data_IF_040435420919
#
_entry.id   IF_040435420919
#
_cell.length_a   1.000
_cell.length_b   1.000
_cell.length_c   1.000
_cell.angle_alpha   90.00
_cell.angle_beta   90.00
_cell.angle_gamma   90.00
#
_symmetry.space_group_name_H-M   'P 1'
#
loop_
_entity.id
_entity.type
_entity.pdbx_description
1 polymer ?
#
# COMPACT_ATOMS: atom_id res chain seq x y z
N UNK A 1 2.79 10.01 -16.35
CA UNK A 1 3.87 9.86 -16.34
C UNK A 1 4.56 8.87 -15.56
N UNK A 2 5.42 7.80 -15.83
CA UNK A 2 5.59 6.99 -15.04
C UNK A 2 6.76 8.02 -14.18
N UNK A 3 7.06 7.78 -13.34
CA UNK A 3 8.00 8.47 -12.42
C UNK A 3 9.55 8.23 -12.34
N UNK A 4 10.15 8.04 -13.65
CA UNK A 4 11.57 7.87 -13.87
C UNK A 4 12.39 8.55 -12.64
N UNK A 5 12.73 8.29 -11.30
CA UNK A 5 13.53 8.89 -10.56
C UNK A 5 14.61 8.43 -11.41
N UNK A 6 14.98 9.99 -12.01
CA UNK A 6 16.79 9.17 -12.63
C UNK A 6 17.77 8.61 -11.62
N UNK A 7 18.17 7.62 -12.64
CA UNK A 7 19.25 6.99 -11.83
C UNK A 7 18.55 5.60 -10.98
N UNK A 8 17.02 4.81 -11.33
CA UNK A 8 16.61 4.55 -10.89
C UNK A 8 15.94 3.10 -11.99
N UNK A 9 16.34 1.97 -11.68
CA UNK A 9 15.25 0.60 -12.17
C UNK A 9 13.74 1.55 -12.28
N UNK A 10 12.64 1.39 -13.63
CA UNK A 10 11.03 1.97 -13.30
C UNK A 10 10.49 1.06 -12.37
N UNK A 11 10.84 1.80 -10.57
CA UNK A 11 9.55 1.62 -10.40
C UNK A 11 8.56 2.35 -10.60
N UNK A 12 7.43 1.49 -10.85
CA UNK A 12 6.14 2.23 -11.20
C UNK A 12 5.08 2.91 -10.30
N UNK A 13 6.32 3.96 -9.60
CA UNK A 13 5.19 4.80 -8.68
C UNK A 13 4.02 5.34 -9.23
N UNK A 14 2.76 5.60 -8.64
CA UNK A 14 1.45 6.30 -9.10
C UNK A 14 1.78 7.64 -9.34
N UNK A 15 1.85 7.98 -10.03
CA UNK A 15 2.17 9.37 -10.35
C UNK A 15 0.92 10.26 -9.58
N UNK A 16 0.64 10.94 -8.41
CA UNK A 16 -0.63 11.14 -7.82
C UNK A 16 0.09 12.12 -7.48
N UNK A 17 -1.32 13.47 -7.13
CA UNK A 17 -1.27 14.66 -6.23
C UNK A 17 -1.38 14.11 -5.10
N UNK A 18 -0.37 14.08 -3.72
CA UNK A 18 -0.65 13.73 -2.46
C UNK A 18 -1.44 15.28 -2.05
N UNK A 19 -1.77 16.59 -2.66
CA UNK A 19 -2.75 17.31 -1.70
C UNK A 19 -3.98 17.47 -1.53
N UNK A 20 -4.16 17.93 -0.39
CA UNK A 20 -5.75 18.02 -0.51
C UNK A 20 -6.17 18.65 -1.39
N UNK A 21 -7.71 18.29 -1.96
CA UNK A 21 -8.65 19.07 -3.10
C UNK A 21 -9.00 20.53 -1.96
N UNK A 22 -9.26 21.65 -3.18
CA UNK A 22 -9.74 22.83 -2.29
C UNK A 22 -11.49 22.42 -2.06
N UNK A 23 -12.03 22.81 -1.27
CA UNK A 23 -13.32 22.94 -1.39
C UNK A 23 -14.02 22.91 -2.49
N UNK A 24 -14.83 22.09 -2.45
CA UNK A 24 -15.60 22.01 -3.22
C UNK A 24 -15.20 21.82 -4.97
N UNK A 25 -13.70 21.53 -4.89
CA UNK A 25 -13.60 20.94 -6.28
C UNK A 25 -12.39 19.46 -5.54
N UNK A 26 -11.94 18.96 -7.13
CA UNK A 26 -11.59 17.53 -7.17
C UNK A 26 -9.91 17.58 -7.32
N UNK A 27 -9.73 19.15 -7.37
CA UNK A 27 -8.16 19.67 -7.55
C UNK A 27 -7.86 20.21 -6.08
N UNK A 28 -6.11 20.19 -5.73
CA UNK A 28 -5.34 20.97 -5.12
C UNK A 28 -5.67 21.88 -5.03
N UNK A 29 -4.78 22.95 -4.39
CA UNK A 29 -4.90 24.42 -4.88
C UNK A 29 -3.95 24.90 -5.69
N UNK A 30 -2.29 23.83 -6.00
CA UNK A 30 -2.17 24.32 -7.13
C UNK A 30 -2.37 23.75 -8.01
N UNK A 31 -2.73 22.87 -8.35
CA UNK A 31 -3.55 22.23 -9.60
C UNK A 31 -5.02 23.24 -10.19
N UNK A 32 -5.54 23.55 -9.15
CA UNK A 32 -6.65 24.82 -9.22
C UNK A 32 -5.91 26.10 -9.61
N UNK A 33 -4.98 26.70 -9.24
CA UNK A 33 -4.83 27.73 -10.12
C UNK A 33 -3.86 27.97 -11.28
N UNK A 34 -3.36 26.17 -11.53
CA UNK A 34 -2.89 26.56 -13.10
C UNK A 34 -3.99 25.81 -13.71
N UNK A 35 -5.21 25.52 -13.69
CA UNK A 35 -6.29 25.31 -14.27
C UNK A 35 -6.80 27.12 -14.79
N UNK A 36 -6.99 27.34 -13.70
CA UNK A 36 -7.16 28.73 -13.55
C UNK A 36 -6.87 29.60 -14.40
N UNK A 37 -5.23 29.37 -14.54
CA UNK A 37 -4.49 30.53 -15.57
C UNK A 37 -4.42 30.03 -16.85
N UNK A 38 -5.02 28.75 -17.03
CA UNK A 38 -5.21 28.34 -18.43
C UNK A 38 -6.62 28.27 -18.73
N UNK A 39 -7.61 28.72 -18.32
CA UNK A 39 -9.08 28.91 -18.37
C UNK A 39 -9.57 27.71 -18.48
N UNK A 40 -9.46 26.21 -17.92
CA UNK A 40 -9.89 25.17 -18.00
C UNK A 40 -11.13 24.81 -16.48
N UNK A 41 -12.01 24.31 -16.87
CA UNK A 41 -12.78 23.93 -15.66
C UNK A 41 -12.65 23.39 -14.59
N UNK A 42 -12.72 23.55 -13.60
CA UNK A 42 -12.42 23.15 -11.93
C UNK A 42 -13.48 22.60 -11.48
N UNK A 43 -14.84 22.04 -12.04
CA UNK A 43 -15.42 21.48 -11.67
C UNK A 43 -15.69 19.87 -11.93
N UNK A 44 -15.77 19.11 -11.61
CA UNK A 44 -15.65 17.46 -11.84
C UNK A 44 -15.99 17.18 -13.39
N UNK A 45 -17.37 17.51 -13.50
CA UNK A 45 -17.89 17.15 -14.64
C UNK A 45 -17.51 17.86 -15.56
N UNK A 46 -17.60 19.34 -15.67
CA UNK A 46 -17.06 19.91 -16.73
C UNK A 46 -15.94 19.47 -17.37
N UNK A 47 -14.91 19.65 -16.59
CA UNK A 47 -13.52 19.28 -16.23
C UNK A 47 -13.46 17.41 -17.52
N UNK A 48 -14.42 16.94 -16.80
CA UNK A 48 -14.47 15.57 -17.05
C UNK A 48 -14.77 15.55 -18.97
N UNK A 49 -15.98 16.56 -19.10
CA UNK A 49 -16.18 17.09 -20.80
C UNK A 49 -14.94 17.56 -21.68
N UNK A 50 -14.62 18.53 -20.84
CA UNK A 50 -13.29 19.28 -21.79
C UNK A 50 -12.53 18.16 -22.45
N UNK A 51 -12.28 17.31 -21.36
CA UNK A 51 -11.22 16.02 -21.85
C UNK A 51 -11.46 15.29 -22.50
N UNK A 52 -12.77 15.18 -23.20
CA UNK A 52 -13.51 14.62 -24.15
C UNK A 52 -14.34 13.09 -23.21
N UNK A 53 -14.63 13.01 -22.21
CA UNK A 53 -14.76 12.03 -21.30
C UNK A 53 -16.37 12.30 -20.92
N UNK A 54 -17.19 11.05 -20.70
CA UNK A 54 -18.63 11.04 -19.82
C UNK A 54 -18.72 11.75 -18.77
N UNK A 55 -19.21 12.78 -18.74
CA UNK A 55 -19.74 13.16 -17.13
C UNK A 55 -19.85 12.28 -15.98
N UNK A 56 -20.54 10.96 -16.43
CA UNK A 56 -20.45 10.09 -15.16
C UNK A 56 -19.69 8.46 -15.26
N UNK A 57 -18.79 8.41 -15.34
CA UNK A 57 -17.90 7.01 -15.83
C UNK A 57 -18.29 6.20 -14.74
N UNK A 58 -18.61 4.84 -15.22
CA UNK A 58 -19.55 4.09 -14.53
C UNK A 58 -18.90 2.26 -14.78
N UNK A 59 -18.42 2.19 -16.63
CA UNK A 59 -17.74 1.03 -16.57
C UNK A 59 -16.21 0.99 -16.35
N UNK A 60 -15.55 -0.46 -16.53
CA UNK A 60 -13.84 0.28 -16.13
C UNK A 60 -13.11 0.39 -17.57
N UNK A 61 -14.04 0.14 -18.57
CA UNK A 61 -13.84 0.84 -19.97
C UNK A 61 -13.41 1.96 -20.01
N UNK A 62 -14.92 2.74 -19.08
CA UNK A 62 -15.04 4.21 -19.17
C UNK A 62 -14.18 5.10 -18.34
N UNK A 63 -13.64 4.24 -17.25
CA UNK A 63 -12.56 4.71 -16.12
C UNK A 63 -11.49 4.80 -16.75
N UNK A 64 -10.85 3.80 -17.47
CA UNK A 64 -9.49 3.70 -18.06
C UNK A 64 -9.75 4.55 -19.19
N UNK A 65 -10.63 4.62 -20.08
CA UNK A 65 -10.49 6.13 -21.08
C UNK A 65 -9.97 7.21 -20.57
N UNK A 66 -10.97 7.46 -19.54
CA UNK A 66 -10.66 8.65 -18.32
C UNK A 66 -9.00 9.00 -18.08
N UNK A 67 -8.81 7.57 -17.31
CA UNK A 67 -7.31 7.75 -17.03
C UNK A 67 -6.19 7.98 -18.24
N UNK A 68 -6.37 7.50 -19.42
CA UNK A 68 -5.81 7.13 -20.53
C UNK A 68 -6.20 9.14 -21.09
N UNK A 69 -7.17 9.73 -21.25
CA UNK A 69 -7.47 10.99 -21.27
C UNK A 69 -6.85 12.00 -20.47
N UNK A 70 -6.75 12.08 -18.41
CA UNK A 70 -5.75 12.89 -18.00
C UNK A 70 -4.34 12.39 -17.94
N UNK A 71 -3.84 11.42 -18.49
CA UNK A 71 -2.30 11.38 -18.82
C UNK A 71 -1.88 12.04 -20.15
N UNK A 72 -2.60 12.31 -21.41
CA UNK A 72 -2.74 12.65 -22.34
C UNK A 72 -2.72 14.79 -21.82
N UNK A 73 -3.63 14.52 -21.37
CA UNK A 73 -4.09 16.16 -20.95
C UNK A 73 -2.85 16.15 -19.96
N UNK A 74 -2.41 15.67 -18.97
CA UNK A 74 -1.26 15.76 -18.54
C UNK A 74 0.15 16.65 -19.03
N UNK A 75 0.57 15.54 -20.16
CA UNK A 75 1.06 15.73 -20.87
C UNK A 75 1.56 17.23 -21.80
N UNK A 76 0.30 17.79 -22.21
CA UNK A 76 -0.29 18.94 -22.89
C UNK A 76 -0.24 19.86 -21.95
N UNK A 77 -0.36 19.85 -20.24
CA UNK A 77 0.26 21.28 -19.41
C UNK A 77 1.37 21.09 -19.22
N UNK A 78 2.61 20.80 -19.28
CA UNK A 78 4.35 21.13 -19.40
C UNK A 78 4.86 21.48 -18.10
N UNK A 79 3.77 21.33 -17.11
CA UNK A 79 4.59 21.67 -15.60
C UNK A 79 5.06 20.68 -14.81
N UNK A 80 6.34 21.33 -14.69
CA UNK A 80 6.87 20.01 -13.65
C UNK A 80 6.41 20.64 -12.31
N UNK A 81 5.55 20.85 -11.94
CA UNK A 81 4.57 20.87 -10.32
C UNK A 81 3.94 19.84 -10.58
N UNK A 82 4.54 18.35 -10.51
CA UNK A 82 3.46 17.27 -10.23
C UNK A 82 3.76 17.18 -8.16
N UNK A 83 2.65 17.83 -7.45
CA UNK A 83 2.60 17.91 -5.97
C UNK A 83 3.69 16.68 -5.58
N UNK A 84 3.83 17.18 -4.48
CA UNK A 84 4.37 16.55 -3.65
C UNK A 84 4.66 14.56 -3.92
N UNK A 85 5.65 14.12 -4.64
CA UNK A 85 5.24 12.90 -5.16
C UNK A 85 5.21 11.65 -3.92
N UNK A 86 4.69 10.60 -4.42
CA UNK A 86 4.72 9.29 -3.29
C UNK A 86 5.35 9.16 -2.75
N UNK A 87 6.44 9.22 -3.13
CA UNK A 87 7.87 9.10 -2.69
C UNK A 87 8.05 9.92 -1.40
N UNK A 88 8.06 11.03 -2.15
CA UNK A 88 8.36 12.53 -0.71
C UNK A 88 7.29 12.56 0.15
N UNK A 89 6.28 12.50 -0.19
CA UNK A 89 5.10 11.77 0.92
C UNK A 89 5.01 11.27 1.93
N UNK A 90 5.67 9.79 1.46
CA UNK A 90 5.98 8.92 2.11
C UNK A 90 7.19 8.85 2.86
N UNK A 91 8.61 9.88 2.63
CA UNK A 91 9.25 9.97 2.96
C UNK A 91 10.57 9.06 2.44
N UNK A 92 10.60 8.10 1.71
CA UNK A 92 11.13 7.10 0.86
C UNK A 92 12.21 7.75 -0.02
N UNK A 93 12.38 8.87 -0.07
CA UNK A 93 13.37 9.76 -1.25
C UNK A 93 14.94 9.21 -0.56
N UNK A 94 14.75 9.05 0.44
CA UNK A 94 16.19 9.12 1.05
C UNK A 94 16.63 7.11 1.03
N UNK A 95 15.69 6.52 1.07
CA UNK A 95 15.77 5.03 0.39
C UNK A 95 16.19 4.91 -0.61
N UNK A 96 15.16 5.53 -1.11
CA UNK A 96 16.17 5.64 -2.95
C UNK A 96 17.39 5.72 -2.97
N UNK A 97 17.63 7.12 -2.79
CA UNK A 97 18.53 8.27 -3.35
C UNK A 97 19.94 7.20 -2.59
N UNK A 98 19.75 6.47 -1.53
CA UNK A 98 21.12 5.54 -1.11
C UNK A 98 21.52 4.21 -1.11
N UNK A 99 20.78 4.25 -2.97
CA UNK A 99 20.87 3.01 -3.63
C UNK A 99 21.70 3.12 -4.84
N UNK A 100 22.39 2.51 -5.09
CA UNK A 100 23.06 2.54 -6.51
C UNK A 100 21.76 1.98 -7.48
N UNK A 101 22.03 2.32 -9.07
CA UNK A 101 20.95 2.17 -9.77
C UNK A 101 21.81 0.55 -10.10
N UNK A 102 22.61 0.06 -10.13
CA UNK A 102 23.27 -0.81 -10.55
C UNK A 102 22.71 -1.80 -9.55
N UNK A 103 22.37 -2.02 -8.53
CA UNK A 103 22.11 -2.88 -7.14
C UNK A 103 20.92 -3.47 -7.87
N UNK A 104 19.75 -2.60 -8.47
CA UNK A 104 18.61 -2.92 -8.70
C UNK A 104 17.91 -4.23 -10.34
N UNK A 105 18.45 -5.13 -9.97
CA UNK A 105 18.54 -5.96 -11.05
C UNK A 105 17.12 -6.40 -11.67
N UNK A 106 17.10 -6.17 -13.43
CA UNK A 106 16.11 -6.74 -13.66
C UNK A 106 15.27 -7.60 -14.03
N UNK A 107 14.05 -7.28 -13.42
CA UNK A 107 12.62 -8.20 -13.21
C UNK A 107 13.13 -9.43 -14.44
N UNK A 108 12.99 -10.44 -13.59
CA UNK A 108 13.11 -11.97 -13.84
C UNK A 108 11.80 -11.90 -14.42
N UNK A 109 11.78 -12.61 -15.54
CA UNK A 109 10.27 -13.17 -16.59
C UNK A 109 10.13 -14.07 -15.28
N UNK A 110 9.45 -14.11 -14.49
CA UNK A 110 8.71 -14.61 -13.40
C UNK A 110 7.05 -14.53 -14.04
N UNK A 111 6.93 -16.36 -13.91
CA UNK A 111 5.59 -17.12 -14.24
C UNK A 111 4.28 -16.52 -13.27
N UNK A 112 3.53 -16.12 -13.58
CA UNK A 112 2.56 -15.30 -12.83
C UNK A 112 1.53 -16.16 -12.47
N UNK A 113 1.88 -16.11 -11.05
CA UNK A 113 0.90 -16.37 -9.83
C UNK A 113 -0.11 -15.69 -10.08
N UNK A 114 -1.44 -15.96 -10.92
CA UNK A 114 -2.24 -15.46 -10.75
C UNK A 114 -3.46 -15.53 -9.91
N UNK A 115 -2.93 -14.60 -9.02
CA UNK A 115 -3.60 -14.31 -7.29
C UNK A 115 -4.62 -13.13 -8.06
N UNK A 116 -6.12 -13.34 -8.00
CA UNK A 116 -6.96 -12.18 -8.17
C UNK A 116 -6.68 -10.93 -7.25
N UNK A 117 -6.10 -10.10 -7.94
CA UNK A 117 -5.86 -8.63 -7.06
C UNK A 117 -6.93 -8.11 -6.83
N UNK A 118 -8.95 -8.88 -7.27
CA UNK A 118 -9.59 -7.11 -7.25
C UNK A 118 -9.65 -6.07 -7.78
N UNK A 119 -10.12 -6.42 -9.39
CA UNK A 119 -9.94 -5.37 -10.03
C UNK A 119 -11.53 -4.47 -10.40
N UNK A 120 -11.71 -3.90 -9.19
CA UNK A 120 -12.62 -2.77 -9.02
C UNK A 120 -12.12 -1.91 -9.44
N UNK A 121 -12.19 -1.43 -11.14
CA UNK A 121 -11.75 -0.06 -11.04
C UNK A 121 -12.74 1.07 -11.00
N UNK A 122 -12.17 1.85 -10.09
CA UNK A 122 -12.61 2.96 -9.42
C UNK A 122 -12.36 4.26 -10.45
N UNK A 123 -12.86 4.88 -10.77
CA UNK A 123 -12.23 6.67 -10.65
C UNK A 123 -11.94 7.48 -9.75
N UNK A 124 -10.87 7.23 -9.84
CA UNK A 124 -9.43 8.18 -9.11
C UNK A 124 -9.78 8.94 -7.65
N UNK A 125 -9.95 7.53 -6.55
CA UNK A 125 -10.24 8.25 -5.65
C UNK A 125 -8.43 8.49 -4.97
N UNK A 126 -8.38 9.60 -4.06
CA UNK A 126 -7.08 9.81 -3.82
C UNK A 126 -6.15 8.89 -3.37
N UNK A 127 -7.11 8.05 -2.60
CA UNK A 127 -6.17 7.32 -2.09
C UNK A 127 -7.89 5.89 -2.54
N UNK A 128 -6.73 4.65 -2.76
CA UNK A 128 -7.12 3.53 -2.47
C UNK A 128 -7.37 2.63 -1.53
N UNK A 129 -7.00 3.00 -0.11
CA UNK A 129 -7.02 2.51 1.22
C UNK A 129 -5.73 2.94 2.06
N UNK A 130 -5.59 2.23 3.01
CA UNK A 130 -4.57 2.27 3.93
C UNK A 130 -3.35 1.13 3.86
N UNK A 131 -2.73 1.06 3.84
CA UNK A 131 -1.26 0.34 4.09
C UNK A 131 -1.13 0.02 5.19
N UNK A 132 -0.94 -1.27 6.28
CA UNK A 132 -0.69 -1.38 7.79
C UNK A 132 0.06 -2.43 7.88
N UNK A 133 1.25 -2.19 8.88
CA UNK A 133 2.23 -3.14 9.38
C UNK A 133 1.17 -3.44 11.05
N UNK A 134 1.55 -4.64 11.09
CA UNK A 134 0.98 -5.40 12.29
C UNK A 134 1.73 -5.64 12.78
N UNK A 135 1.73 -6.40 14.32
CA UNK A 135 2.62 -7.45 14.35
C UNK A 135 2.04 -8.61 14.57
N UNK A 136 2.51 -9.66 15.07
CA UNK A 136 1.32 -11.21 15.52
C UNK A 136 0.63 -10.84 16.69
N UNK A 137 1.46 -9.85 17.81
CA UNK A 137 0.39 -9.54 18.51
C UNK A 137 -0.62 -8.54 18.78
N UNK A 138 -0.97 -8.09 17.51
CA UNK A 138 -2.21 -6.94 17.13
C UNK A 138 -1.56 -5.90 17.32
N UNK A 139 -0.32 -4.96 17.56
CA UNK A 139 -0.07 -3.83 17.91
C UNK A 139 0.47 -3.37 16.05
N UNK A 140 -0.27 -2.00 15.42
CA UNK A 140 -0.32 -1.66 14.29
C UNK A 140 1.03 -0.66 14.94
N UNK A 141 2.20 -1.21 14.30
CA UNK A 141 3.45 -0.47 14.09
C UNK A 141 3.73 0.92 13.21
N UNK A 142 3.03 0.64 11.71
CA UNK A 142 2.88 1.71 10.47
C UNK A 142 1.59 1.56 10.08
N UNK A 143 1.65 2.76 9.18
CA UNK A 143 0.20 2.69 8.28
C UNK A 143 0.37 3.89 7.80
N UNK A 144 0.28 3.62 6.20
CA UNK A 144 0.53 4.86 5.29
C UNK A 144 -0.49 4.64 4.58
N UNK A 145 -0.97 5.79 3.23
CA UNK A 145 -2.42 5.97 2.64
C UNK A 145 -1.32 4.79 1.25
N UNK A 146 -2.64 4.55 0.50
CA UNK A 146 -2.46 3.53 -0.46
C UNK A 146 -2.79 4.66 -2.00
N UNK A 147 -1.87 5.04 -2.41
CA UNK A 147 -2.30 5.90 -3.57
C UNK A 147 -2.72 5.31 -5.13
N UNK A 148 -3.71 5.22 -5.64
CA UNK A 148 -4.72 4.83 -6.44
C UNK A 148 -4.60 3.16 -6.49
N UNK A 149 -3.66 2.36 -6.24
CA UNK A 149 -3.81 1.14 -6.99
C UNK A 149 -3.06 0.16 -5.20
N UNK A 150 -2.69 -0.86 -5.14
CA UNK A 150 -2.26 -1.66 -4.40
C UNK A 150 -0.79 -1.82 -5.03
N UNK A 151 -0.30 -1.14 -5.80
CA UNK A 151 1.25 -1.58 -6.59
C UNK A 151 2.01 -2.46 -5.88
N UNK A 152 2.63 -3.16 -6.37
CA UNK A 152 3.73 -4.12 -5.94
C UNK A 152 4.86 -3.07 -5.18
N UNK A 153 5.65 -2.56 -5.96
CA UNK A 153 6.69 -1.30 -5.67
C UNK A 153 6.16 -0.45 -4.67
N UNK A 154 4.74 -0.07 -4.44
CA UNK A 154 4.08 0.73 -3.52
C UNK A 154 4.24 0.40 -1.62
N UNK A 155 4.10 -1.01 -2.33
CA UNK A 155 4.24 -2.29 -1.15
C UNK A 155 5.35 -2.22 -0.19
N UNK A 156 5.74 -2.85 -1.33
CA UNK A 156 7.56 -3.05 -1.04
C UNK A 156 8.27 -1.66 -0.45
N UNK A 157 8.24 -0.24 -0.83
CA UNK A 157 8.71 0.62 -0.24
C UNK A 157 8.14 0.43 1.06
N UNK A 158 6.94 0.97 1.58
CA UNK A 158 6.11 0.99 2.86
C UNK A 158 6.73 -0.38 3.68
N UNK A 159 6.98 -1.33 3.23
CA UNK A 159 7.46 -2.40 3.93
C UNK A 159 9.01 -2.20 4.32
N UNK A 160 9.51 -2.19 3.21
CA UNK A 160 11.21 -1.38 3.57
C UNK A 160 11.34 -0.83 4.70
N UNK A 161 10.65 0.50 4.62
CA UNK A 161 10.53 1.81 5.43
C UNK A 161 9.96 1.16 6.85
N UNK A 162 9.17 0.59 6.97
CA UNK A 162 8.87 -0.22 7.98
C UNK A 162 9.79 -0.76 8.74
N UNK A 163 10.39 -1.54 7.79
CA UNK A 163 11.36 -2.77 8.33
C UNK A 163 12.67 -2.04 9.22
N UNK A 164 13.21 -1.02 8.19
CA UNK A 164 14.25 -0.10 7.98
C UNK A 164 13.80 0.74 9.77
N UNK A 165 12.49 1.36 10.25
CA UNK A 165 12.24 1.83 11.37
C UNK A 165 12.19 1.21 12.62
N UNK A 166 12.06 0.16 12.35
CA UNK A 166 12.21 -1.16 13.42
C UNK A 166 13.47 -1.45 13.35
N UNK A 167 14.50 -1.48 12.54
CA UNK A 167 15.76 -1.86 13.00
C UNK A 167 16.63 -0.58 13.36
N UNK A 168 16.18 0.38 12.74
CA UNK A 168 17.02 1.35 13.31
C UNK A 168 17.00 1.70 14.98
N UNK A 169 16.26 1.09 15.97
CA UNK A 169 16.14 0.84 17.00
C UNK A 169 17.47 -0.31 17.67
N UNK A 170 17.78 -0.97 16.94
CA UNK A 170 18.25 -2.58 17.63
C UNK A 170 19.99 -1.97 17.57
N UNK A 171 20.65 -2.28 18.55
CA UNK A 171 21.81 -2.49 18.19
C UNK A 171 22.94 -3.05 17.20
N UNK A 172 23.95 -2.32 16.55
CA UNK A 172 24.78 -2.50 15.71
C UNK A 172 25.03 -4.38 15.35
N UNK A 173 25.71 -4.97 16.51
CA UNK A 173 26.29 -6.07 17.23
C UNK A 173 25.04 -7.06 17.42
N UNK A 174 23.92 -6.44 17.13
CA UNK A 174 22.61 -7.82 17.17
C UNK A 174 21.57 -7.39 16.31
N UNK A 175 21.86 -6.60 14.85
CA UNK A 175 21.45 -6.36 13.77
C UNK A 175 20.97 -7.78 12.93
N UNK A 176 22.55 -7.89 12.64
CA UNK A 176 21.93 -9.15 12.62
C UNK A 176 20.95 -10.97 12.49
N UNK A 177 21.16 -11.24 13.80
CA UNK A 177 20.61 -11.92 14.63
C UNK A 177 19.42 -11.24 14.72
N UNK A 178 18.84 -10.04 14.91
CA UNK A 178 17.13 -9.30 14.98
C UNK A 178 17.16 -9.70 13.58
N UNK A 179 17.52 -9.43 12.42
CA UNK A 179 16.72 -9.81 11.03
C UNK A 179 16.79 -10.76 10.79
N UNK A 180 17.47 -12.36 11.15
CA UNK A 180 17.28 -13.16 11.17
C UNK A 180 15.94 -13.67 11.64
N UNK A 181 15.55 -13.36 13.05
CA UNK A 181 14.21 -13.66 13.74
C UNK A 181 13.28 -12.97 13.10
N UNK A 182 12.77 -12.08 12.23
CA UNK A 182 12.26 -11.52 11.62
C UNK A 182 11.08 -12.43 10.52
N UNK A 183 10.20 -12.58 10.86
CA UNK A 183 9.13 -13.01 10.37
C UNK A 183 8.15 -12.04 9.50
N UNK A 184 8.13 -12.21 8.16
CA UNK A 184 7.14 -11.03 7.43
C UNK A 184 6.27 -12.01 6.74
N UNK A 185 4.64 -11.60 6.82
CA UNK A 185 3.58 -12.50 6.22
C UNK A 185 2.98 -11.55 5.27
N UNK A 186 3.02 -11.39 4.16
CA UNK A 186 2.14 -10.81 3.48
C UNK A 186 1.30 -11.64 2.59
N UNK A 187 0.20 -11.62 1.72
CA UNK A 187 -0.84 -12.23 1.19
C UNK A 187 -0.18 -12.63 -0.24
N UNK A 188 0.48 -11.56 -0.78
CA UNK A 188 1.11 -11.15 -2.27
C UNK A 188 2.72 -11.29 -2.31
N UNK A 189 3.39 -12.13 -1.07
CA UNK A 189 4.68 -12.19 -1.25
C UNK A 189 5.31 -12.45 -2.80
N UNK A 190 4.84 -13.42 -3.21
CA UNK A 190 5.61 -14.13 -4.53
C UNK A 190 5.78 -12.72 -4.99
N UNK A 191 4.97 -11.75 -5.48
CA UNK A 191 4.83 -10.56 -6.51
C UNK A 191 5.80 -9.66 -5.89
N UNK A 192 5.58 -9.93 -4.57
CA UNK A 192 6.44 -8.18 -3.26
C UNK A 192 8.17 -8.73 -3.92
N UNK A 193 8.01 -10.48 -4.04
CA UNK A 193 9.72 -10.48 -3.69
C UNK A 193 10.36 -10.86 -4.54
N UNK A 194 9.58 -10.69 -6.02
CA UNK A 194 10.22 -10.63 -7.55
C UNK A 194 10.51 -9.01 -7.58
N UNK A 195 10.76 -8.46 -6.72
CA UNK A 195 11.14 -6.72 -6.41
C UNK A 195 12.22 -6.42 -5.85
N UNK A 196 13.63 -6.77 -7.47
CA UNK A 196 15.00 -6.92 -6.52
C UNK A 196 15.43 -5.66 -6.20
N UNK A 197 15.55 -5.23 -5.21
CA UNK A 197 15.38 -4.09 -4.54
C UNK A 197 16.97 -4.29 -4.18
N UNK A 198 17.49 -3.19 -3.83
CA UNK A 198 18.79 -2.98 -3.20
C UNK A 198 18.90 -2.84 -1.52
N UNK A 199 18.14 -3.04 -1.15
CA UNK A 199 18.10 -3.37 0.89
C UNK A 199 18.39 -5.07 1.00
N UNK A 200 19.41 -5.48 0.07
CA UNK A 200 19.61 -6.56 -0.75
C UNK A 200 19.88 -7.81 0.47
N UNK A 201 20.55 -7.51 1.20
CA UNK A 201 20.82 -7.91 3.05
C UNK A 201 19.60 -8.03 3.75
N UNK A 202 19.10 -7.02 4.16
CA UNK A 202 17.84 -7.51 4.72
C UNK A 202 16.49 -8.33 4.00
N UNK A 203 16.06 -7.60 3.29
CA UNK A 203 15.17 -8.62 2.30
C UNK A 203 15.43 -9.82 1.79
N UNK A 204 17.05 -10.11 1.50
CA UNK A 204 17.00 -11.39 1.24
C UNK A 204 17.63 -12.23 2.86
N UNK A 205 17.86 -11.39 3.94
CA UNK A 205 17.78 -12.34 5.48
C UNK A 205 16.39 -12.50 5.95
N UNK A 206 15.29 -11.68 6.17
CA UNK A 206 14.33 -12.16 6.66
C UNK A 206 13.87 -13.32 6.21
N UNK A 207 12.92 -13.78 6.97
CA UNK A 207 11.83 -14.96 6.52
C UNK A 207 10.51 -14.53 6.27
N UNK A 208 10.00 -14.65 4.93
CA UNK A 208 8.95 -14.25 4.42
C UNK A 208 7.99 -15.56 4.24
N UNK A 209 6.90 -15.24 4.75
CA UNK A 209 5.63 -15.73 4.26
C UNK A 209 4.56 -15.55 3.64
N UNK A 210 3.40 -16.27 2.83
CA UNK A 210 2.12 -16.05 2.90
C UNK A 210 1.48 -16.35 3.95
N UNK A 211 0.16 -15.97 4.58
CA UNK A 211 -0.48 -16.03 5.88
C UNK A 211 -1.32 -17.38 5.20
N UNK A 212 -1.16 -18.56 6.46
CA UNK A 212 -2.73 -19.34 6.49
C UNK A 212 -3.84 -20.04 5.47
N UNK A 213 -4.28 -18.68 5.58
CA UNK A 213 -5.64 -18.41 4.37
C UNK A 213 -5.11 -18.12 3.43
N UNK A 214 -4.68 -16.91 3.09
CA UNK A 214 -4.26 -16.92 1.31
C UNK A 214 -3.14 -17.75 0.65
N UNK A 215 -2.82 -18.74 1.00
CA UNK A 215 -1.43 -19.32 0.33
C UNK A 215 -2.33 -20.47 -0.09
N UNK A 216 -3.37 -21.11 -0.13
CA UNK A 216 -4.13 -22.10 -0.46
C UNK A 216 -4.58 -21.45 -2.02
N UNK A 217 -4.50 -19.95 -2.14
CA UNK A 217 -4.90 -19.33 -3.29
C UNK A 217 -3.93 -19.03 -4.40
N UNK A 218 -2.43 -19.98 -4.08
CA UNK A 218 -1.50 -19.01 -4.99
C UNK A 218 -1.60 -20.48 -5.59
N UNK A 219 -1.54 -20.56 -7.01
CA UNK A 219 -1.74 -21.41 -7.96
C UNK A 219 -0.56 -21.97 -8.19
N UNK A 220 1.03 -21.23 -8.04
CA UNK A 220 2.13 -21.52 -8.48
C UNK A 220 2.73 -22.30 -7.35
N UNK A 221 3.40 -23.62 -7.61
CA UNK A 221 3.91 -24.30 -6.75
C UNK A 221 5.09 -23.86 -6.04
N UNK A 222 5.84 -23.28 -6.62
CA UNK A 222 6.47 -22.84 -5.61
C UNK A 222 6.13 -21.91 -4.37
N UNK A 223 5.07 -21.06 -4.91
CA UNK A 223 4.51 -20.38 -3.44
C UNK A 223 4.62 -20.92 -2.37
N UNK A 224 4.05 -22.60 -2.58
CA UNK A 224 3.87 -23.69 -1.38
C UNK A 224 5.17 -23.95 -0.68
N UNK A 225 5.88 -23.80 -1.48
CA UNK A 225 6.77 -24.63 -0.85
C UNK A 225 8.37 -23.15 -0.21
N UNK A 226 8.29 -21.89 -0.99
CA UNK A 226 8.92 -20.64 -0.86
C UNK A 226 8.48 -20.27 0.23
N UNK A 227 7.14 -20.29 0.68
CA UNK A 227 6.32 -18.79 1.44
C UNK A 227 6.06 -19.83 2.33
N UNK A 228 6.26 -21.28 2.83
CA UNK A 228 4.97 -22.12 3.61
C UNK A 228 4.84 -21.43 4.79
N UNK A 229 3.81 -21.17 5.32
CA UNK A 229 3.40 -20.92 7.03
C UNK A 229 3.64 -22.06 7.81
N UNK A 230 3.59 -23.27 7.43
CA UNK A 230 4.24 -24.39 8.40
C UNK A 230 5.38 -24.39 8.91
N UNK A 231 5.88 -23.45 8.23
CA UNK A 231 7.50 -23.65 9.14
C UNK A 231 7.56 -22.64 9.87
N UNK A 232 7.11 -21.83 10.54
CA UNK A 232 6.69 -21.31 11.47
C UNK A 232 5.64 -21.43 12.98
N UNK A 233 5.76 -21.18 14.01
CA UNK A 233 4.92 -21.95 15.39
C UNK A 233 3.41 -21.71 14.96
N UNK A 234 2.39 -22.83 15.27
CA UNK A 234 1.23 -22.46 15.22
C UNK A 234 0.29 -21.25 15.82
N UNK A 235 1.15 -21.48 16.82
CA UNK A 235 0.47 -20.18 17.63
C UNK A 235 1.02 -18.55 17.41
N UNK A 236 1.42 -18.47 16.24
CA UNK A 236 1.83 -17.38 15.77
C UNK A 236 0.45 -16.73 14.71
N UNK A 237 -0.23 -15.56 15.05
CA UNK A 237 -1.41 -15.44 14.46
C UNK A 237 -1.16 -15.00 12.90
N UNK A 238 -0.96 -15.38 12.22
CA UNK A 238 -0.82 -15.29 10.29
C UNK A 238 -1.78 -14.56 9.74
N UNK A 239 -3.24 -14.38 10.60
CA UNK A 239 -4.27 -14.38 10.19
C UNK A 239 -4.63 -12.24 10.61
N UNK A 240 -3.58 -11.95 11.57
CA UNK A 240 -3.51 -10.55 12.19
C UNK A 240 -3.78 -9.64 11.16
N UNK A 241 -3.90 -9.48 9.93
CA UNK A 241 -3.66 -8.24 8.98
C UNK A 241 -5.28 -8.38 8.78
N UNK A 242 -6.20 -9.75 8.53
CA UNK A 242 -7.28 -9.79 8.28
C UNK A 242 -8.63 -9.10 8.79
N UNK A 243 -7.86 -9.51 10.83
CA UNK A 243 -8.31 -9.13 11.54
C UNK A 243 -8.69 -7.70 12.04
N UNK A 244 -7.31 -7.02 11.56
CA UNK A 244 -7.39 -5.50 11.60
C UNK A 244 -7.81 -4.75 10.13
N UNK A 245 -7.97 -5.59 9.52
CA UNK A 245 -8.54 -5.06 8.13
C UNK A 245 -10.18 -4.80 8.69
N UNK A 246 -10.91 -6.20 9.15
CA UNK A 246 -12.04 -6.25 9.54
C UNK A 246 -12.56 -5.08 10.77
N UNK A 247 -11.40 -4.74 12.11
CA UNK A 247 -11.36 -3.70 12.62
C UNK A 247 -11.29 -2.22 11.97
N UNK A 248 -10.80 -2.10 11.34
CA UNK A 248 -10.74 -0.86 10.06
C UNK A 248 -12.20 -0.89 9.50
N UNK A 249 -12.68 -1.66 9.33
CA UNK A 249 -14.11 -1.32 8.22
C UNK A 249 -14.89 -0.85 8.87
N UNK A 250 -15.14 -0.96 10.44
CA UNK A 250 -16.10 -0.16 11.07
C UNK A 250 -16.24 1.22 11.15
N UNK A 251 -14.88 1.59 10.81
CA UNK A 251 -14.46 3.39 10.80
C UNK A 251 -14.89 3.70 8.79
N UNK A 252 -15.21 2.61 8.42
CA UNK A 252 -15.02 3.41 6.75
C UNK A 252 -16.17 4.58 6.42
N UNK A 253 -17.43 4.67 7.24
CA UNK A 253 -18.45 5.58 6.96
C UNK A 253 -18.07 7.08 6.84
N UNK A 254 -17.34 6.93 8.75
CA UNK A 254 -17.41 7.84 9.18
C UNK A 254 -15.59 8.25 8.34
N UNK A 255 -14.94 7.36 8.48
CA UNK A 255 -13.33 7.87 7.89
C UNK A 255 -13.59 8.20 6.26
N UNK A 256 -14.67 7.76 5.24
CA UNK A 256 -14.75 8.19 3.98
C UNK A 256 -15.61 10.09 4.46
N UNK A 257 -15.89 10.13 4.93
CA UNK A 257 -16.81 11.51 5.10
C UNK A 257 -15.74 12.74 5.39
N UNK A 258 -14.30 12.44 5.75
CA UNK A 258 -13.75 13.16 5.86
C UNK A 258 -12.37 13.51 5.38
N UNK A 259 -12.18 15.30 5.17
CA UNK A 259 -10.87 15.62 4.33
C UNK A 259 -9.99 14.77 5.06
N UNK A 260 -8.52 15.14 3.99
CA UNK A 260 -7.83 13.90 4.44
C UNK A 260 -6.94 14.13 5.83
N UNK A 261 -6.39 15.27 5.96
CA UNK A 261 -5.98 15.65 7.81
C UNK A 261 -6.40 15.25 8.87
N UNK A 262 -8.05 15.16 8.19
CA UNK A 262 -9.05 14.63 9.48
C UNK A 262 -9.33 13.61 9.25
N UNK A 263 -8.84 12.99 8.10
CA UNK A 263 -8.86 11.17 7.99
C UNK A 263 -7.52 10.74 8.42
N UNK A 264 -6.59 11.37 8.06
CA UNK A 264 -5.21 10.58 8.84
C UNK A 264 -5.08 10.61 10.47
N UNK A 265 -5.60 11.82 10.75
CA UNK A 265 -5.43 12.14 12.65
C UNK A 265 -6.89 10.89 13.31
N UNK A 266 -7.79 11.25 12.86
CA UNK A 266 -8.64 10.08 13.03
C UNK A 266 -8.21 9.05 13.40
N UNK A 267 -7.65 7.75 11.94
CA UNK A 267 -7.46 7.02 11.66
C UNK A 267 -5.99 6.62 13.03
N UNK A 268 -5.20 7.46 13.28
CA UNK A 268 -4.15 7.52 13.84
C UNK A 268 -4.57 7.72 15.32
N UNK A 269 -5.65 8.17 15.95
CA UNK A 269 -5.97 8.68 17.19
C UNK A 269 -6.35 6.96 17.16
N UNK A 270 -7.43 6.28 16.74
CA UNK A 270 -8.03 4.79 16.52
C UNK A 270 -7.03 4.20 16.74
N UNK A 271 -5.86 4.09 16.09
CA UNK A 271 -4.83 2.96 15.99
C UNK A 271 -3.80 2.57 17.40
N UNK A 272 -3.72 4.37 17.91
CA UNK A 272 -3.41 4.32 19.22
C UNK A 272 -3.82 4.37 20.29
N UNK A 273 -5.50 4.20 20.15
CA UNK A 273 -6.49 3.31 21.30
C UNK A 273 -6.44 2.02 20.96
N UNK A 274 -6.54 1.59 19.92
CA UNK A 274 -6.28 -0.26 19.74
C UNK A 274 -5.03 -0.43 20.33
N UNK A 275 -3.94 0.36 20.24
CA UNK A 275 -2.52 -0.48 20.68
C UNK A 275 -2.32 -0.28 21.98
N UNK A 276 -2.90 0.90 22.65
CA UNK A 276 -3.14 1.19 23.88
C UNK A 276 -3.94 0.23 24.70
N UNK A 277 -5.28 -0.68 24.19
CA UNK A 277 -6.04 -2.00 24.84
C UNK A 277 -5.40 -3.21 24.31
N UNK A 278 -4.52 -3.56 23.38
CA UNK A 278 -3.70 -4.35 23.19
C UNK A 278 -2.62 -4.61 23.60
N UNK A 279 -1.70 -3.60 24.17
CA UNK A 279 -0.68 -3.11 25.22
C UNK A 279 -1.19 -3.79 26.89
N UNK A 280 -2.40 -3.39 26.73
CA UNK A 280 -3.09 -3.30 28.50
C UNK A 280 -3.71 -5.00 28.69
N UNK A 281 -4.13 -5.72 27.53
CA UNK A 281 -4.43 -6.79 27.70
C UNK A 281 -3.32 -7.85 27.77
N UNK A 282 -2.31 -8.02 27.13
CA UNK A 282 -1.28 -8.75 27.42
C UNK A 282 -0.12 -8.43 28.26
N UNK A 283 -0.17 -6.95 29.59
CA UNK A 283 0.15 -6.75 30.31
C UNK A 283 -0.29 -7.59 31.74
N UNK A 284 -1.62 -7.79 31.09
CA UNK A 284 -2.16 -8.84 32.14
C UNK A 284 -3.16 -10.34 31.84
N UNK A 285 -1.64 -10.55 31.12
CA UNK A 285 -1.58 -11.87 30.47
C UNK A 285 -2.78 -12.55 29.34
N UNK A 286 -3.66 -11.46 28.96
CA UNK A 286 -5.02 -11.84 28.39
C UNK A 286 -4.59 -11.77 26.92
N UNK A 287 -4.86 -12.72 26.25
CA UNK A 287 -5.88 -11.66 24.41
C UNK A 287 -6.15 -10.92 24.21
N UNK A 288 -5.85 -10.06 23.33
CA UNK A 288 -7.06 -9.20 22.61
C UNK A 288 -8.03 -9.47 22.38
N UNK A 289 -9.40 -8.90 22.66
CA UNK A 289 -10.09 -9.33 21.79
C UNK A 289 -10.16 -8.54 20.26
N UNK A 290 -9.71 -9.17 19.38
CA UNK A 290 -9.25 -8.78 18.19
C UNK A 290 -11.18 -9.63 17.19
N UNK A 291 -11.42 -8.68 16.24
CA UNK A 291 -12.95 -8.80 15.22
C UNK A 291 -12.11 -9.80 14.74
N UNK A 292 -13.33 -11.03 15.34
CA UNK A 292 -13.52 -12.53 14.55
C UNK A 292 -12.77 -12.15 13.03
N UNK A 293 -12.69 -12.71 12.31
CA UNK A 293 -12.34 -13.44 11.04
C UNK A 293 -13.84 -13.54 9.98
N UNK A 294 -14.28 -12.62 9.35
CA UNK A 294 -15.58 -13.63 8.55
C UNK A 294 -15.50 -15.14 8.41
N UNK A 295 -16.64 -15.43 8.97
CA UNK A 295 -16.73 -17.32 8.97
C UNK A 295 -16.86 -18.06 7.69
N UNK A 296 -17.69 -16.84 6.62
CA UNK A 296 -17.16 -17.22 5.31
C UNK A 296 -16.13 -16.68 4.39
N UNK A 297 -14.76 -16.64 4.65
CA UNK A 297 -14.03 -16.58 4.74
C UNK A 297 -13.12 -17.66 4.95
N UNK A 298 -13.14 -18.57 6.16
CA UNK A 298 -13.05 -19.56 6.83
C UNK A 298 -13.55 -20.55 6.30
N UNK A 299 -14.84 -20.57 5.42
CA UNK A 299 -16.06 -21.97 5.01
C UNK A 299 -15.67 -22.02 3.37
N UNK A 300 -14.79 -20.79 2.64
CA UNK A 300 -13.94 -21.09 1.81
C UNK A 300 -13.08 -21.38 1.22
N UNK A 301 -12.33 -21.69 2.43
CA UNK A 301 -10.93 -22.31 2.96
C UNK A 301 -10.64 -24.05 3.16
N UNK A 302 -12.05 -24.48 3.53
CA UNK A 302 -12.21 -25.89 3.71
C UNK A 302 -13.30 -26.34 2.79
N UNK A 303 -13.73 -25.65 1.56
CA UNK A 303 -14.48 -26.25 0.38
C UNK A 303 -13.57 -25.95 -0.52
N UNK A 304 -12.60 -26.94 -1.08
CA UNK A 304 -12.03 -27.36 -1.96
C UNK A 304 -11.04 -28.19 -2.00
#
# INVERSE_FOLDING_TARGET
MEMEVQGFPLLNFQNVCTSEPKPGSVFCADHYKILEEKNIPKQKEEFLQFIGCKKNPSSSEDIKAVDDKIKEFSKQLASTTAGVSSLNYKNTEQIVSQVSPSDWQSTSTYTICNKDTGEKARLRQRSRGHFVCVTGGGHIQYFEPLFKSEGPCQVFMITIRSLLLELSKVPEDQLEARMKSLILAYDNMCHLDCIKAPVNKLWKTIKKIVDRLHLQNHKDARCKVTYDPSTIPESYNTMIAEQTFSWFSRFKKSANSMTQTHHLFYIHRQIQRRNKYSGSCRLRGKSPLLPGINITLQKKAVKD
#
